data_IF_074850089566
#
_entry.id   IF_074850089566
#
_cell.length_a   1.000
_cell.length_b   1.000
_cell.length_c   1.000
_cell.angle_alpha   90.00
_cell.angle_beta   90.00
_cell.angle_gamma   90.00
#
_symmetry.space_group_name_H-M   'P 1'
#
loop_
_entity.id
_entity.type
_entity.pdbx_description
1 polymer ?
#
# COMPACT_ATOMS: atom_id res chain seq x y z
N UNK A 1 -16.76 10.45 -16.91
CA UNK A 1 -16.95 10.83 -16.04
C UNK A 1 -18.25 9.55 -15.65
N UNK A 2 -18.48 8.58 -14.44
CA UNK A 2 -19.47 7.77 -14.63
C UNK A 2 -20.51 8.05 -13.21
N UNK A 3 -21.58 7.58 -13.21
CA UNK A 3 -23.01 7.71 -11.65
C UNK A 3 -21.94 7.55 -10.91
N UNK A 4 -22.90 7.66 -9.86
CA UNK A 4 -22.33 7.45 -7.94
C UNK A 4 -22.75 5.43 -8.57
N UNK A 5 -21.85 4.51 -7.67
CA UNK A 5 -21.70 3.30 -7.77
C UNK A 5 -21.17 2.22 -8.77
N UNK A 6 -20.60 3.29 -10.16
CA UNK A 6 -19.73 2.51 -10.90
C UNK A 6 -18.49 1.93 -10.78
N UNK A 7 -18.04 1.82 -9.82
CA UNK A 7 -17.20 1.37 -9.42
C UNK A 7 -15.71 1.84 -9.33
N UNK A 8 -15.62 3.78 -9.76
CA UNK A 8 -14.80 4.50 -9.65
C UNK A 8 -13.93 4.44 -7.84
N UNK A 9 -14.46 4.49 -6.97
CA UNK A 9 -13.52 3.86 -5.68
C UNK A 9 -12.92 2.88 -5.42
N UNK A 10 -13.80 2.07 -6.20
CA UNK A 10 -12.81 0.52 -6.18
C UNK A 10 -12.01 0.16 -7.38
N UNK A 11 -11.83 1.17 -8.00
CA UNK A 11 -10.53 1.05 -9.17
C UNK A 11 -9.57 1.55 -8.62
N UNK A 12 -9.58 2.64 -7.82
CA UNK A 12 -8.82 3.84 -6.83
C UNK A 12 -8.27 2.51 -5.82
N UNK A 13 -9.17 1.89 -5.36
CA UNK A 13 -8.67 0.70 -3.92
C UNK A 13 -7.70 -0.47 -4.60
N UNK A 14 -8.17 -0.85 -6.03
CA UNK A 14 -7.10 -1.96 -6.72
C UNK A 14 -6.03 -1.10 -7.14
N UNK A 15 -5.56 -0.20 -7.56
CA UNK A 15 -4.34 0.87 -7.49
C UNK A 15 -3.68 0.74 -6.36
N UNK A 16 -4.17 1.48 -5.34
CA UNK A 16 -3.61 1.38 -3.89
C UNK A 16 -3.37 0.11 -3.20
N UNK A 17 -4.00 -1.17 -3.29
CA UNK A 17 -3.87 -2.52 -2.68
C UNK A 17 -2.51 -2.86 -4.04
N UNK A 18 -2.56 -3.05 -5.11
CA UNK A 18 -1.45 -3.55 -5.60
C UNK A 18 0.17 -2.73 -5.71
N UNK A 19 0.20 -1.41 -5.33
CA UNK A 19 1.03 -0.60 -5.11
C UNK A 19 1.45 -1.11 -3.36
N UNK A 20 0.53 -0.92 -2.70
CA UNK A 20 0.88 -1.19 -1.11
C UNK A 20 0.93 -1.58 -0.25
N UNK A 21 -0.11 -2.85 -0.93
CA UNK A 21 -1.08 -4.41 -0.06
C UNK A 21 -1.99 -3.50 0.94
N UNK A 22 -2.77 -2.25 0.97
CA UNK A 22 -3.34 -1.77 1.98
C UNK A 22 -4.61 -1.70 1.09
N UNK A 23 -5.95 -1.43 1.63
CA UNK A 23 -7.14 -0.78 1.64
C UNK A 23 -6.94 0.86 2.56
N UNK A 24 -7.50 1.60 1.53
CA UNK A 24 -7.44 2.76 2.59
C UNK A 24 -9.38 2.61 2.94
N UNK A 25 -10.22 1.44 2.60
CA UNK A 25 -11.39 1.50 3.15
C UNK A 25 -11.91 0.09 4.22
N UNK A 26 -10.71 -0.69 4.44
CA UNK A 26 -11.11 -1.35 5.51
C UNK A 26 -9.60 -2.39 5.64
N UNK A 27 -9.28 -2.47 6.83
CA UNK A 27 -8.07 -3.21 7.32
C UNK A 27 -8.36 -4.84 7.10
N UNK A 28 -9.49 -5.47 7.10
CA UNK A 28 -9.52 -6.82 6.84
C UNK A 28 -9.70 -6.81 5.32
N UNK A 29 -8.53 -7.65 4.35
CA UNK A 29 -8.45 -7.82 2.90
C UNK A 29 -9.40 -8.95 2.50
N UNK A 30 -9.64 -9.81 3.61
CA UNK A 30 -10.84 -11.03 2.98
C UNK A 30 -12.33 -10.43 2.71
N UNK A 31 -12.77 -8.92 3.15
CA UNK A 31 -13.92 -8.66 3.30
C UNK A 31 -13.64 -7.64 1.97
N UNK A 32 -12.85 -7.58 0.91
CA UNK A 32 -12.66 -6.91 -0.16
C UNK A 32 -13.50 -8.03 -1.55
N UNK A 33 -13.59 -9.59 -1.14
CA UNK A 33 -13.81 -10.30 -1.77
C UNK A 33 -15.09 -10.50 -1.97
N UNK A 34 -15.93 -10.61 -3.33
CA UNK A 34 -17.07 -11.34 -3.76
C UNK A 34 -17.71 -12.34 -2.63
N UNK A 35 -19.03 -12.30 -2.44
CA UNK A 35 -19.49 -12.83 -1.25
C UNK A 35 -19.53 -14.61 -1.87
N UNK A 36 -19.55 -14.84 -2.85
CA UNK A 36 -18.99 -16.61 -2.99
C UNK A 36 -17.77 -16.67 -3.77
N UNK A 37 -17.06 -15.70 -3.57
CA UNK A 37 -15.11 -15.87 -4.39
C UNK A 37 -14.50 -16.49 -2.86
N UNK A 38 -13.64 -17.27 -3.75
CA UNK A 38 -12.49 -17.69 -2.91
C UNK A 38 -11.57 -16.90 -2.66
N UNK A 39 -11.44 -15.86 -3.26
CA UNK A 39 -10.04 -14.51 -3.25
C UNK A 39 -10.55 -14.06 -4.20
N UNK A 40 -9.32 -13.53 -4.66
CA UNK A 40 -9.15 -11.97 -5.54
C UNK A 40 -8.07 -11.81 -6.19
N UNK A 41 -7.67 -11.30 -7.30
CA UNK A 41 -6.84 -11.05 -7.96
C UNK A 41 -7.23 -9.55 -8.51
N UNK A 42 -5.50 -8.94 -8.24
CA UNK A 42 -6.17 -7.51 -9.40
C UNK A 42 -4.29 -7.15 -10.23
N UNK A 43 -4.94 -7.16 -11.12
CA UNK A 43 -3.61 -6.95 -12.10
C UNK A 43 -3.97 -5.58 -12.78
N UNK A 44 -2.59 -4.53 -12.47
CA UNK A 44 -1.79 -3.29 -12.98
C UNK A 44 -1.24 -3.46 -13.66
N UNK A 45 -1.34 -3.44 -15.16
CA UNK A 45 -0.77 -2.72 -16.31
C UNK A 45 -0.06 -1.15 -16.33
N UNK A 46 1.03 -1.01 -16.52
CA UNK A 46 1.55 0.62 -16.55
C UNK A 46 2.76 0.58 -17.30
N UNK A 47 2.96 1.82 -17.96
CA UNK A 47 4.02 1.74 -18.99
C UNK A 47 5.10 2.82 -18.05
N UNK A 48 6.13 2.48 -17.66
CA UNK A 48 6.99 3.32 -17.24
C UNK A 48 8.45 3.09 -18.18
N UNK A 49 9.45 4.26 -18.10
CA UNK A 49 10.41 4.53 -18.85
C UNK A 49 10.38 3.19 -20.75
N UNK A 50 9.31 3.76 -21.31
CA UNK A 50 8.77 3.10 -22.06
C UNK A 50 8.57 1.73 -22.19
N UNK A 51 8.77 1.03 -21.02
CA UNK A 51 8.88 0.03 -20.50
C UNK A 51 7.25 -0.69 -20.21
N UNK A 52 6.49 -2.13 -20.50
CA UNK A 52 5.34 -2.30 -20.14
C UNK A 52 5.65 -2.74 -19.11
N UNK A 53 5.04 -2.76 -17.83
CA UNK A 53 5.03 -3.18 -16.21
C UNK A 53 3.75 -3.86 -15.98
N UNK A 54 3.97 -5.02 -15.23
CA UNK A 54 2.59 -5.49 -14.89
C UNK A 54 3.09 -5.83 -13.08
N UNK A 55 1.95 -5.31 -12.33
CA UNK A 55 1.65 -6.17 -10.69
C UNK A 55 0.87 -6.60 -10.72
N UNK A 56 0.69 -8.09 -9.82
CA UNK A 56 -0.07 -8.34 -9.18
C UNK A 56 -0.50 -8.64 -8.18
N UNK A 57 -1.70 -8.46 -7.66
CA UNK A 57 -1.61 -8.84 -6.26
C UNK A 57 -2.84 -9.68 -5.93
N UNK A 58 -2.59 -10.78 -5.30
CA UNK A 58 -3.53 -11.48 -5.41
C UNK A 58 -3.80 -11.88 -3.63
N UNK A 59 -5.21 -12.37 -3.45
CA UNK A 59 -5.76 -12.96 -2.06
C UNK A 59 -6.54 -13.95 -2.05
N UNK A 60 -5.93 -15.22 -1.37
CA UNK A 60 -7.13 -16.33 -1.43
C UNK A 60 -7.83 -15.85 0.19
N UNK A 61 -8.98 -15.90 0.27
CA UNK A 61 -9.67 -16.33 1.95
C UNK A 61 -8.91 -17.21 2.64
N UNK A 62 -8.42 -16.58 3.68
CA UNK A 62 -7.76 -16.58 4.62
C UNK A 62 -6.20 -17.22 4.46
N UNK A 63 -5.43 -16.77 3.54
CA UNK A 63 -4.44 -16.85 3.33
C UNK A 63 -3.41 -15.61 3.37
N UNK A 64 -2.24 -15.90 3.14
CA UNK A 64 -1.73 -14.73 2.93
C UNK A 64 -1.56 -13.96 1.94
N UNK A 65 -1.48 -12.97 1.42
CA UNK A 65 -1.36 -11.94 -0.01
C UNK A 65 -0.25 -12.54 -0.18
N UNK A 66 -0.18 -12.55 -1.89
CA UNK A 66 0.79 -12.52 -2.89
C UNK A 66 1.03 -11.32 -4.11
N UNK A 67 2.29 -10.88 -4.22
CA UNK A 67 2.37 -9.91 -4.87
C UNK A 67 3.26 -10.38 -5.63
N UNK A 68 3.48 -10.07 -7.21
CA UNK A 68 4.71 -10.29 -8.31
C UNK A 68 4.58 -8.72 -9.02
N UNK A 69 5.64 -9.21 -9.92
CA UNK A 69 5.73 -8.03 -10.80
C UNK A 69 6.53 -8.73 -11.78
N UNK A 70 6.13 -8.71 -12.97
CA UNK A 70 6.45 -9.06 -14.28
C UNK A 70 6.96 -10.17 -13.98
N UNK A 71 5.85 -10.77 -13.57
CA UNK A 71 5.47 -12.52 -12.95
C UNK A 71 6.85 -12.96 -12.04
N UNK A 72 7.77 -12.14 -11.33
CA UNK A 72 7.94 -12.31 -10.33
C UNK A 72 7.87 -12.22 -8.87
N UNK A 73 7.60 -13.42 -7.98
CA UNK A 73 7.34 -12.93 -6.82
C UNK A 73 8.02 -11.69 -6.49
N UNK A 74 7.15 -10.50 -5.82
CA UNK A 74 7.75 -9.27 -5.25
C UNK A 74 7.74 -9.14 -3.78
N UNK A 75 7.68 -8.07 -3.51
CA UNK A 75 7.79 -7.61 -1.96
C UNK A 75 6.88 -6.43 -1.84
N UNK A 76 6.44 -5.54 -1.24
CA UNK A 76 5.82 -4.46 -0.59
C UNK A 76 6.44 -3.34 -1.17
N UNK A 77 7.60 -3.37 -0.72
CA UNK A 77 8.59 -2.36 -0.88
C UNK A 77 8.90 -2.47 -2.28
N UNK A 78 8.83 -3.33 -2.92
CA UNK A 78 9.28 -3.44 -4.73
C UNK A 78 7.91 -3.00 -5.36
N UNK A 79 7.16 -3.27 -4.92
CA UNK A 79 5.91 -3.20 -5.98
C UNK A 79 5.43 -1.20 -5.30
N UNK A 80 5.50 -0.79 -4.32
CA UNK A 80 5.92 0.48 -4.21
C UNK A 80 6.63 1.61 -4.99
N UNK A 81 7.83 0.92 -4.78
CA UNK A 81 9.03 1.39 -5.89
C UNK A 81 8.83 1.65 -7.36
N UNK A 82 7.98 0.61 -7.94
CA UNK A 82 7.49 0.64 -9.21
C UNK A 82 6.28 1.40 -9.42
N UNK A 83 5.50 1.08 -8.66
CA UNK A 83 4.07 1.88 -8.64
C UNK A 83 4.15 2.74 -7.84
N UNK A 84 4.54 4.20 -7.12
CA UNK A 84 4.23 5.26 -6.35
C UNK A 84 2.86 5.56 -6.79
N UNK A 85 2.10 5.28 -5.46
CA UNK A 85 0.85 6.02 -5.43
C UNK A 85 0.67 6.13 -3.86
N UNK A 86 -0.13 7.39 -3.73
CA UNK A 86 -0.19 8.18 -2.77
C UNK A 86 -1.89 8.64 -3.05
N UNK A 87 -2.28 8.18 -1.92
CA UNK A 87 -3.82 8.88 -1.45
C UNK A 87 -3.96 10.11 -0.32
N UNK A 88 -4.51 11.41 -1.44
CA UNK A 88 -5.07 12.86 -0.73
C UNK A 88 -6.67 12.49 -0.71
N UNK A 89 -6.76 12.12 0.73
CA UNK A 89 -8.18 12.58 0.88
C UNK A 89 -8.48 13.83 1.49
N UNK A 90 -9.53 14.89 0.64
CA UNK A 90 -9.87 15.84 0.78
C UNK A 90 -11.37 16.14 1.65
N UNK A 91 -11.41 14.83 2.06
CA UNK A 91 -12.51 15.11 2.86
C UNK A 91 -12.28 15.39 4.33
N UNK A 92 -12.42 16.54 4.61
CA UNK A 92 -12.77 17.19 6.27
C UNK A 92 -11.50 16.91 6.98
N UNK A 93 -10.12 16.76 6.38
CA UNK A 93 -9.21 16.53 7.57
C UNK A 93 -7.92 17.07 6.63
N UNK A 94 -7.69 18.75 6.88
CA UNK A 94 -6.23 19.43 6.47
C UNK A 94 -5.16 18.36 6.53
N UNK A 95 -4.15 18.13 5.95
CA UNK A 95 -2.96 17.84 6.00
C UNK A 95 -2.40 18.12 7.73
N UNK A 96 -2.30 19.05 7.89
CA UNK A 96 -2.16 20.04 9.10
C UNK A 96 -2.47 19.45 10.20
N UNK A 97 -4.44 19.17 9.81
CA UNK A 97 -4.99 19.25 11.14
C UNK A 97 -4.97 17.36 11.54
N UNK A 98 -4.52 16.69 10.78
CA UNK A 98 -4.41 15.25 11.00
C UNK A 98 -3.39 14.95 12.43
N UNK A 99 -3.13 14.04 12.95
CA UNK A 99 -2.50 13.25 13.50
C UNK A 99 -0.57 13.33 13.53
N UNK A 100 -0.17 13.48 14.55
CA UNK A 100 1.36 13.39 13.99
C UNK A 100 1.95 12.42 13.29
N UNK A 101 0.75 11.50 13.48
CA UNK A 101 1.48 9.90 12.47
C UNK A 101 1.71 10.08 10.96
N UNK A 102 -0.10 10.70 11.04
CA UNK A 102 -0.76 10.62 9.34
C UNK A 102 0.53 12.25 8.57
N UNK A 103 1.00 12.68 9.35
CA UNK A 103 2.26 14.08 9.02
C UNK A 103 2.87 13.29 8.61
N UNK A 104 3.76 12.60 9.30
CA UNK A 104 4.97 11.61 9.45
C UNK A 104 4.94 10.56 8.10
N UNK A 105 3.74 10.03 8.07
CA UNK A 105 3.66 8.88 7.17
C UNK A 105 3.55 9.59 5.59
N UNK A 106 3.30 10.84 5.81
CA UNK A 106 3.26 11.53 4.52
C UNK A 106 4.73 11.68 4.18
N UNK A 107 5.22 12.05 4.45
CA UNK A 107 6.76 12.98 4.75
C UNK A 107 7.79 11.68 4.57
N UNK A 108 7.63 10.56 5.38
CA UNK A 108 8.04 8.97 4.79
C UNK A 108 8.09 8.54 3.69
N UNK A 109 6.83 8.25 3.13
CA UNK A 109 6.49 8.32 1.97
C UNK A 109 7.13 9.04 0.65
N UNK A 110 7.38 10.41 0.68
CA UNK A 110 8.39 11.10 -0.15
C UNK A 110 9.60 10.86 0.30
N UNK A 111 10.16 10.84 0.88
CA UNK A 111 11.66 10.21 1.41
C UNK A 111 11.73 8.86 0.75
N UNK A 112 10.93 7.89 1.08
CA UNK A 112 11.18 6.31 0.58
C UNK A 112 11.72 6.72 -0.74
N UNK A 113 10.72 7.16 -1.55
CA UNK A 113 10.84 7.20 -3.01
C UNK A 113 12.06 8.11 -3.69
N UNK A 114 12.66 8.98 -2.99
CA UNK A 114 13.96 9.40 -3.37
C UNK A 114 14.81 8.80 -2.79
N UNK A 115 15.13 8.46 -1.23
CA UNK A 115 16.37 7.38 -0.60
C UNK A 115 16.39 6.46 -0.45
N UNK A 116 16.68 4.99 -1.33
CA UNK A 116 16.58 4.05 -1.88
C UNK A 116 16.76 3.16 -0.16
N UNK A 117 17.79 3.92 0.46
CA UNK A 117 18.31 3.44 1.93
C UNK A 117 17.49 3.34 3.06
N UNK A 118 16.75 4.27 2.48
CA UNK A 118 15.38 4.83 3.96
C UNK A 118 14.53 3.78 4.50
N UNK A 119 14.72 2.44 3.56
CA UNK A 119 13.52 1.66 4.10
C UNK A 119 14.10 0.73 4.90
N UNK A 120 15.60 0.58 5.07
CA UNK A 120 16.31 -0.25 5.83
C UNK A 120 16.52 0.45 7.08
N UNK A 121 16.71 1.80 7.10
CA UNK A 121 16.89 3.03 7.99
C UNK A 121 15.59 2.94 9.05
N UNK A 122 14.32 3.42 8.60
CA UNK A 122 12.93 3.16 8.77
C UNK A 122 13.11 1.54 10.01
N UNK A 123 13.28 0.10 9.15
CA UNK A 123 13.24 -1.09 10.26
C UNK A 123 14.55 -1.17 10.89
N UNK A 124 15.49 -0.51 10.99
CA UNK A 124 16.96 0.03 12.04
C UNK A 124 15.88 0.34 13.57
N UNK A 125 15.37 1.75 12.39
CA UNK A 125 14.99 2.80 13.75
C UNK A 125 13.57 2.16 14.41
N UNK A 126 12.80 1.02 13.76
CA UNK A 126 11.76 0.74 14.55
C UNK A 126 11.96 -0.43 15.44
N UNK A 127 13.22 -1.61 14.72
CA UNK A 127 14.10 -2.23 15.90
C UNK A 127 14.22 -1.99 17.50
N UNK A 128 15.05 -1.26 17.01
CA UNK A 128 15.69 -0.56 18.07
C UNK A 128 15.07 0.65 19.21
N UNK A 129 13.81 1.36 18.76
CA UNK A 129 13.07 1.79 19.63
C UNK A 129 11.95 0.73 20.18
N UNK A 130 11.75 -0.61 19.53
CA UNK A 130 11.10 -1.40 20.27
C UNK A 130 12.37 -1.94 21.34
N UNK A 131 13.24 -1.80 21.07
CA UNK A 131 14.07 -2.95 22.15
C UNK A 131 14.22 -2.00 23.35
N UNK A 132 14.75 -0.41 23.08
CA UNK A 132 14.63 0.75 24.24
C UNK A 132 12.99 0.59 25.00
N UNK A 133 12.14 0.67 24.32
CA UNK A 133 10.36 0.64 24.73
C UNK A 133 10.51 -0.34 25.76
N UNK A 134 10.87 -1.51 25.32
CA UNK A 134 10.83 -2.63 26.38
C UNK A 134 12.12 -2.97 27.60
N UNK A 135 12.95 -2.09 27.50
CA UNK A 135 13.86 -1.84 28.76
C UNK A 135 13.14 -0.80 29.84
N UNK A 136 12.30 0.64 28.80
CA UNK A 136 11.70 1.53 29.74
C UNK A 136 10.28 0.81 30.86
N UNK A 137 9.57 -0.30 30.16
CA UNK A 137 8.88 -0.69 30.28
C UNK A 137 9.08 -2.18 31.77
N UNK A 138 10.30 -1.86 32.16
CA UNK A 138 10.63 -2.66 33.41
C UNK A 138 10.98 -1.74 34.42
#
# INVERSE_FOLDING_TARGET
>A
MGPNNAGKTSILEAIYLASTSRSFKSTDLDSLANYNAKGYKISVKFSKDSLNNLIIFEKSLNKAKKLYYNDKLSTVVQSMRHLPVQILNFGNQNIFNQKSESRRSFIDWGVFHVEHSYSNLLKSFATILQSRNKVLKK
#
